data_IF_995847451815
#
_entry.id   IF_995847451815
#
_cell.length_a   1.000
_cell.length_b   1.000
_cell.length_c   1.000
_cell.angle_alpha   90.00
_cell.angle_beta   90.00
_cell.angle_gamma   90.00
#
_symmetry.space_group_name_H-M   'P 1'
#
loop_
_entity.id
_entity.type
_entity.pdbx_description
1 polymer ?
#
# COMPACT_ATOMS: atom_id res chain seq x y z
N UNK A 1 -13.71 -19.49 7.30
CA UNK A 1 -12.23 -19.35 8.17
C UNK A 1 -12.41 -17.89 7.12
N UNK A 2 -12.02 -16.75 7.67
CA UNK A 2 -11.98 -15.28 7.23
C UNK A 2 -11.19 -15.25 6.26
N UNK A 3 -11.51 -14.56 5.15
CA UNK A 3 -10.77 -14.28 3.78
C UNK A 3 -9.07 -14.05 4.44
N UNK A 4 -8.63 -14.55 3.95
CA UNK A 4 -6.82 -13.82 4.07
C UNK A 4 -6.78 -12.61 3.14
N UNK A 5 -6.32 -11.89 3.37
CA UNK A 5 -5.74 -10.69 2.92
C UNK A 5 -5.96 -11.36 0.94
N UNK A 6 -4.97 -11.93 0.90
CA UNK A 6 -5.00 -12.44 -0.94
C UNK A 6 -6.27 -12.86 -1.18
N UNK A 7 -6.95 -13.59 -0.50
CA UNK A 7 -8.44 -13.79 -1.26
C UNK A 7 -9.53 -12.78 -0.89
N UNK A 8 -9.49 -11.72 0.19
CA UNK A 8 -10.49 -10.60 -0.12
C UNK A 8 -9.80 -9.38 -1.31
N UNK A 9 -8.57 -9.58 -1.90
CA UNK A 9 -8.38 -9.04 -2.99
C UNK A 9 -8.33 -9.90 -3.95
N UNK A 10 -8.11 -10.58 -4.44
CA UNK A 10 -8.88 -11.71 -5.39
C UNK A 10 -10.46 -11.56 -5.41
N UNK A 11 -11.36 -11.58 -4.45
CA UNK A 11 -12.76 -11.21 -4.17
C UNK A 11 -13.18 -10.05 -5.05
N UNK A 12 -12.11 -8.74 -4.43
CA UNK A 12 -12.49 -7.61 -5.09
C UNK A 12 -12.50 -7.59 -6.69
N UNK A 13 -11.44 -8.45 -7.25
CA UNK A 13 -11.08 -8.24 -8.81
C UNK A 13 -12.28 -9.01 -9.50
N UNK A 14 -12.89 -9.50 -8.65
CA UNK A 14 -14.25 -10.53 -9.42
C UNK A 14 -15.60 -9.20 -9.45
N UNK A 15 -15.39 -8.12 -8.90
CA UNK A 15 -16.77 -7.66 -8.40
C UNK A 15 -16.46 -5.94 -9.75
N UNK A 16 -17.79 -6.47 -10.57
CA UNK A 16 -17.88 -5.94 -11.48
C UNK A 16 -18.70 -4.18 -11.28
N UNK A 17 -19.40 -4.17 -9.69
CA UNK A 17 -20.00 -3.22 -9.50
C UNK A 17 -18.97 -1.73 -8.97
N UNK A 18 -17.53 -2.76 -8.59
CA UNK A 18 -16.32 -1.55 -8.27
C UNK A 18 -15.72 -0.89 -9.04
N UNK A 19 -15.69 0.86 -9.55
CA UNK A 19 -15.01 1.26 -10.52
C UNK A 19 -14.07 2.19 -10.00
N UNK A 20 -12.66 1.41 -10.26
CA UNK A 20 -11.17 1.32 -9.61
C UNK A 20 -10.63 2.59 -10.91
N UNK A 21 -9.87 3.30 -10.21
CA UNK A 21 -8.91 4.19 -11.11
C UNK A 21 -8.01 3.58 -11.79
N UNK A 22 -7.68 3.77 -12.89
CA UNK A 22 -6.97 3.50 -13.85
C UNK A 22 -5.17 3.80 -14.10
N UNK A 23 -3.99 2.98 -14.00
CA UNK A 23 -2.94 3.12 -13.51
C UNK A 23 -2.34 4.39 -14.67
N UNK A 24 -1.67 5.64 -14.45
CA UNK A 24 -1.62 6.26 -15.59
C UNK A 24 -0.40 6.00 -16.33
N UNK A 25 -0.65 6.29 -17.66
CA UNK A 25 -0.03 5.66 -18.65
C UNK A 25 1.95 5.80 -18.55
N UNK A 26 2.35 4.39 -18.88
CA UNK A 26 4.22 4.97 -18.36
C UNK A 26 4.47 6.16 -19.34
N UNK A 27 5.00 6.88 -18.77
CA UNK A 27 6.30 7.86 -20.00
C UNK A 27 7.35 8.03 -19.50
N UNK A 28 7.96 7.23 -20.59
CA UNK A 28 9.53 6.80 -20.81
C UNK A 28 10.39 8.03 -20.64
N UNK A 29 11.60 8.79 -19.35
CA UNK A 29 12.18 9.60 -19.71
C UNK A 29 12.88 9.26 -20.34
N UNK A 30 14.14 9.74 -21.35
CA UNK A 30 14.93 9.57 -22.20
C UNK A 30 16.45 10.48 -20.90
N UNK A 31 16.83 9.22 -20.66
CA UNK A 31 17.48 8.93 -19.22
C UNK A 31 19.13 8.69 -19.99
N UNK A 32 19.98 9.27 -19.86
CA UNK A 32 21.59 8.51 -20.09
C UNK A 32 22.57 8.21 -18.99
N UNK A 33 22.48 6.98 -18.70
CA UNK A 33 22.84 6.76 -17.69
C UNK A 33 24.28 7.52 -17.25
N UNK A 34 24.41 7.75 -16.01
CA UNK A 34 25.68 8.91 -16.22
C UNK A 34 26.75 7.77 -15.01
N UNK A 35 26.65 6.73 -14.43
CA UNK A 35 27.51 6.00 -14.32
C UNK A 35 27.88 4.77 -14.56
N UNK A 36 28.80 4.70 -14.76
CA UNK A 36 29.81 2.91 -15.33
C UNK A 36 29.02 1.66 -14.94
N UNK A 37 28.81 0.96 -15.30
CA UNK A 37 28.01 -0.43 -14.97
C UNK A 37 28.98 -0.98 -13.74
N UNK A 38 28.33 -1.46 -12.41
CA UNK A 38 28.58 -1.53 -11.73
C UNK A 38 29.07 -3.20 -11.94
N UNK A 39 30.38 -3.56 -11.20
CA UNK A 39 30.71 -4.94 -11.33
C UNK A 39 30.59 -5.94 -10.22
N UNK A 40 29.98 -6.89 -10.55
CA UNK A 40 29.76 -7.97 -8.94
C UNK A 40 28.45 -7.88 -8.75
N UNK A 41 27.56 -7.38 -8.94
CA UNK A 41 26.12 -7.13 -8.08
C UNK A 41 25.59 -8.10 -8.19
N UNK A 42 25.60 -8.99 -6.67
CA UNK A 42 24.92 -9.65 -5.93
C UNK A 42 23.42 -9.54 -5.53
N UNK A 43 23.12 -8.62 -5.63
CA UNK A 43 21.75 -7.93 -5.22
C UNK A 43 20.87 -6.89 -5.72
N UNK A 44 19.65 -6.93 -6.49
CA UNK A 44 19.16 -5.55 -6.65
C UNK A 44 17.75 -5.09 -5.64
N UNK A 45 17.79 -4.56 -5.02
CA UNK A 45 16.33 -3.79 -4.21
C UNK A 45 15.51 -2.95 -5.15
N UNK A 46 14.49 -3.01 -5.41
CA UNK A 46 13.70 -1.73 -5.94
C UNK A 46 12.67 -0.90 -4.92
N UNK A 47 12.45 -0.23 -5.42
CA UNK A 47 11.29 0.56 -4.12
C UNK A 47 9.96 0.15 -5.18
N UNK A 48 8.88 -0.45 -3.99
CA UNK A 48 8.17 -1.06 -4.75
C UNK A 48 6.76 -0.06 -5.17
N UNK A 49 6.90 1.04 -5.16
CA UNK A 49 6.06 2.21 -5.90
C UNK A 49 6.92 3.21 -6.77
N UNK A 50 6.68 3.36 -7.49
CA UNK A 50 7.72 4.67 -8.58
C UNK A 50 8.79 4.10 -9.62
N UNK A 51 9.40 2.26 -9.05
CA UNK A 51 10.14 1.58 -9.57
C UNK A 51 9.82 0.23 -10.15
N UNK A 52 9.42 -0.36 -9.16
CA UNK A 52 8.63 -1.77 -9.64
C UNK A 52 7.24 -1.82 -9.94
N UNK A 53 6.41 -0.80 -9.35
CA UNK A 53 5.13 -0.73 -9.64
C UNK A 53 5.10 0.92 -10.24
N UNK A 54 3.97 0.69 -11.37
CA UNK A 54 4.05 2.26 -11.37
C UNK A 54 2.57 2.71 -10.80
N UNK A 55 2.65 3.81 -10.28
CA UNK A 55 1.27 4.49 -9.36
C UNK A 55 1.32 5.89 -9.99
N UNK A 56 0.27 6.39 -9.88
CA UNK A 56 0.05 8.18 -9.78
C UNK A 56 1.11 9.15 -8.83
N UNK A 57 2.10 9.80 -9.09
CA UNK A 57 2.83 10.46 -8.80
C UNK A 57 4.20 10.21 -8.37
N UNK A 58 4.34 8.46 -8.64
CA UNK A 58 5.33 8.05 -7.84
C UNK A 58 5.57 7.65 -6.82
N UNK A 59 4.65 7.60 -5.94
CA UNK A 59 4.67 7.12 -4.62
C UNK A 59 3.13 7.07 -3.89
N UNK A 60 3.31 6.23 -2.89
CA UNK A 60 1.85 5.88 -1.89
C UNK A 60 1.29 7.02 -0.71
N UNK A 61 0.40 8.04 -1.15
CA UNK A 61 -0.51 8.22 -0.24
C UNK A 61 -0.97 8.02 0.43
N UNK A 62 -0.90 8.53 1.56
CA UNK A 62 -2.44 8.25 2.99
C UNK A 62 -3.30 9.38 2.41
N UNK A 63 -3.28 10.33 1.85
CA UNK A 63 -4.05 11.67 1.27
C UNK A 63 -3.64 11.87 0.42
N UNK A 64 -4.00 11.80 -0.58
CA UNK A 64 -3.85 12.40 -2.11
C UNK A 64 -3.76 13.70 -2.17
N UNK A 65 -2.79 14.17 -3.06
CA UNK A 65 -2.64 15.90 -2.97
C UNK A 65 -3.63 16.46 -4.04
N UNK A 66 -4.19 15.51 -4.79
CA UNK A 66 -5.37 15.63 -5.04
C UNK A 66 -7.01 15.54 -4.43
N UNK A 67 -7.23 16.73 -3.43
CA UNK A 67 -8.69 15.95 -2.66
C UNK A 67 -9.59 15.18 -2.87
N UNK A 68 -9.69 15.48 -4.34
CA UNK A 68 -11.34 14.88 -4.96
C UNK A 68 -10.67 13.01 -4.78
N UNK A 69 -9.59 13.10 -5.47
CA UNK A 69 -9.33 11.54 -5.18
C UNK A 69 -9.61 10.32 -3.36
N UNK A 70 -9.33 11.71 -2.61
CA UNK A 70 -9.19 11.21 -1.15
C UNK A 70 -10.65 11.63 -0.65
N UNK A 71 -11.68 12.10 -1.07
CA UNK A 71 -13.11 12.36 -1.04
C UNK A 71 -13.29 10.83 -1.57
N UNK A 72 -13.55 10.69 -2.96
CA UNK A 72 -14.11 9.32 -3.35
C UNK A 72 -13.55 8.17 -3.03
N UNK A 73 -12.29 7.78 -2.20
CA UNK A 73 -11.80 7.24 -1.00
C UNK A 73 -12.43 6.80 -0.35
N UNK A 74 -12.76 7.89 0.12
CA UNK A 74 -13.47 7.91 1.63
C UNK A 74 -14.60 7.19 1.42
N UNK A 75 -15.57 7.82 0.35
CA UNK A 75 -17.06 7.38 0.42
C UNK A 75 -16.94 6.05 -0.20
N UNK A 76 -16.42 5.82 -0.73
CA UNK A 76 -16.41 4.51 -1.32
C UNK A 76 -16.52 3.45 -0.16
N UNK A 77 -15.44 3.93 1.08
CA UNK A 77 -14.70 2.95 1.75
C UNK A 77 -15.37 3.10 3.05
N UNK A 78 -16.49 3.98 3.25
CA UNK A 78 -17.39 4.68 4.19
C UNK A 78 -18.82 3.44 3.98
N UNK A 79 -18.89 3.33 2.18
CA UNK A 79 -20.02 2.49 2.03
C UNK A 79 -19.77 1.19 2.05
N UNK A 80 -18.57 0.47 1.41
CA UNK A 80 -18.50 -1.07 1.42
C UNK A 80 -18.57 -1.51 2.74
N UNK A 81 -17.96 -0.97 3.88
CA UNK A 81 -17.96 -1.59 4.92
C UNK A 81 -18.94 -1.05 5.80
N UNK A 82 -20.02 -0.25 5.46
CA UNK A 82 -20.65 0.09 6.21
C UNK A 82 -20.76 1.14 7.26
N UNK A 83 -19.81 1.57 7.53
CA UNK A 83 -19.60 2.71 8.66
C UNK A 83 -20.32 4.24 8.97
N UNK A 84 -20.97 4.00 8.01
CA UNK A 84 -21.77 5.67 8.22
C UNK A 84 -22.82 5.00 9.40
N UNK A 85 -23.21 4.05 9.67
CA UNK A 85 -24.22 3.90 10.78
C UNK A 85 -23.40 3.96 12.46
N UNK A 86 -22.32 3.56 12.44
CA UNK A 86 -21.70 4.19 13.37
C UNK A 86 -20.94 5.43 13.73
N UNK A 87 -20.90 6.12 12.75
CA UNK A 87 -20.41 7.60 12.43
C UNK A 87 -21.19 8.28 13.64
N UNK A 88 -20.12 9.48 14.18
CA UNK A 88 -21.25 10.30 14.93
C UNK A 88 -22.01 11.54 13.55
N UNK A 89 -23.04 11.33 14.31
CA UNK A 89 -23.96 12.39 13.17
C UNK A 89 -23.71 13.91 13.61
N UNK A 90 -22.52 14.79 12.47
CA UNK A 90 -22.19 16.02 12.53
C UNK A 90 -22.59 16.57 11.18
N UNK A 91 -22.95 17.95 11.35
CA UNK A 91 -22.87 18.50 10.26
C UNK A 91 -22.25 18.48 8.82
N UNK A 92 -22.66 18.63 7.58
CA UNK A 92 -21.28 18.16 6.76
C UNK A 92 -21.16 16.33 6.13
N UNK A 93 -21.16 16.35 5.16
CA UNK A 93 -20.82 14.53 4.60
C UNK A 93 -19.86 13.68 5.11
N UNK A 94 -20.15 12.36 5.52
CA UNK A 94 -19.43 11.27 6.33
C UNK A 94 -17.96 11.36 5.64
N UNK A 95 -17.76 11.38 4.70
CA UNK A 95 -16.44 11.38 4.41
C UNK A 95 -15.29 12.85 5.15
N UNK A 96 -15.81 13.80 5.46
CA UNK A 96 -15.55 15.03 5.50
C UNK A 96 -15.08 14.71 7.01
N UNK A 97 -15.45 14.20 7.99
CA UNK A 97 -15.89 13.65 9.40
C UNK A 97 -14.21 12.58 9.28
N UNK A 98 -14.29 11.28 8.46
CA UNK A 98 -13.78 10.74 8.43
C UNK A 98 -12.21 11.22 8.29
N UNK A 99 -12.25 12.29 6.89
CA UNK A 99 -10.80 12.81 6.78
C UNK A 99 -10.72 13.70 7.81
N UNK A 100 -10.96 14.39 8.75
CA UNK A 100 -10.68 15.38 9.65
C UNK A 100 -10.11 14.41 10.62
N UNK A 101 -10.64 13.23 11.08
CA UNK A 101 -9.79 11.94 12.01
C UNK A 101 -8.70 11.62 11.34
N UNK A 102 -8.55 11.16 10.48
CA UNK A 102 -7.08 10.36 9.60
C UNK A 102 -6.22 11.43 9.78
N UNK A 103 -6.28 13.02 9.46
CA UNK A 103 -5.43 13.65 9.16
C UNK A 103 -4.55 14.16 10.95
N UNK A 104 -5.72 14.16 12.10
CA UNK A 104 -5.26 14.27 13.03
C UNK A 104 -4.62 13.08 13.47
N UNK A 105 -4.76 11.77 13.25
CA UNK A 105 -4.11 10.91 13.15
C UNK A 105 -2.54 10.72 12.40
N UNK A 106 -2.54 11.34 11.48
CA UNK A 106 -1.36 11.36 10.52
C UNK A 106 -0.77 12.12 11.13
N UNK A 107 -0.70 13.43 11.92
CA UNK A 107 -0.33 14.62 12.55
C UNK A 107 0.26 14.40 13.93
N UNK A 108 -0.58 13.49 14.28
CA UNK A 108 0.20 12.24 15.36
C UNK A 108 1.39 11.75 15.21
N UNK A 109 1.14 10.96 14.13
CA UNK A 109 2.27 9.62 13.48
C UNK A 109 3.72 10.95 13.35
N UNK A 110 3.40 11.76 12.77
CA UNK A 110 4.23 12.56 12.39
C UNK A 110 5.43 12.87 13.58
N UNK A 111 4.45 13.61 14.46
CA UNK A 111 5.18 13.75 15.43
C UNK A 111 5.89 12.52 16.60
N UNK A 112 5.76 11.80 16.27
CA UNK A 112 6.44 10.71 17.21
C UNK A 112 7.63 10.20 16.69
N UNK A 113 8.36 10.39 18.29
CA UNK A 113 9.98 10.20 18.04
C UNK A 113 9.72 8.72 17.35
N UNK A 114 11.35 8.93 16.58
CA UNK A 114 11.95 7.36 15.97
C UNK A 114 13.06 6.92 16.54
N UNK A 115 13.27 7.39 17.87
CA UNK A 115 14.35 6.91 18.74
C UNK A 115 15.90 7.17 18.27
N UNK A 116 15.95 7.62 16.92
CA UNK A 116 17.35 7.87 16.33
C UNK A 116 17.38 8.88 15.18
N UNK A 117 18.28 9.81 15.98
CA UNK A 117 18.15 10.88 14.70
C UNK A 117 18.79 10.64 13.06
N UNK A 118 17.64 11.54 12.36
CA UNK A 118 17.96 11.05 10.61
C UNK A 118 16.90 10.09 10.65
N UNK A 119 16.07 9.70 11.11
CA UNK A 119 15.00 8.94 10.80
C UNK A 119 13.54 9.49 11.04
N UNK A 120 12.78 9.32 9.78
CA UNK A 120 11.72 9.72 9.73
C UNK A 120 10.81 8.95 10.07
N UNK A 121 8.92 8.73 11.09
CA UNK A 121 8.46 8.38 11.33
C UNK A 121 7.60 7.61 10.20
N UNK A 122 7.07 6.58 9.77
CA UNK A 122 5.88 6.26 8.16
C UNK A 122 4.59 5.83 9.68
N UNK A 123 3.68 6.62 8.57
CA UNK A 123 2.44 6.36 8.52
C UNK A 123 1.69 5.39 8.11
N UNK A 124 1.63 3.96 8.89
CA UNK A 124 1.23 2.93 8.76
C UNK A 124 -0.16 3.14 8.49
N UNK A 125 -0.86 2.80 7.21
CA UNK A 125 -2.31 2.98 7.06
C UNK A 125 -3.13 1.88 7.57
N UNK A 126 -2.83 0.46 8.29
CA UNK A 126 -3.68 -0.18 9.24
C UNK A 126 -3.68 -0.01 10.19
N UNK A 127 -2.76 0.77 10.90
CA UNK A 127 -2.27 1.01 11.86
C UNK A 127 -3.55 2.45 12.07
N UNK A 128 -3.69 3.17 11.41
CA UNK A 128 -4.75 4.79 11.20
C UNK A 128 -6.36 3.76 11.17
N UNK A 129 -6.94 2.83 10.23
CA UNK A 129 -8.00 2.40 9.94
C UNK A 129 -8.44 1.35 11.45
N UNK A 130 -7.49 0.89 12.14
CA UNK A 130 -7.27 -0.17 13.25
C UNK A 130 -8.24 1.14 14.06
N UNK A 131 -7.33 1.90 14.57
CA UNK A 131 -7.39 3.38 15.57
C UNK A 131 -9.18 4.06 15.07
N UNK A 132 -9.38 3.90 13.96
CA UNK A 132 -10.77 4.51 13.18
C UNK A 132 -11.89 3.41 13.80
N UNK A 133 -11.32 2.29 13.44
CA UNK A 133 -12.18 1.04 13.54
C UNK A 133 -12.90 0.81 14.87
N UNK A 134 -12.02 1.20 15.97
CA UNK A 134 -11.77 0.92 17.22
C UNK A 134 -12.65 2.29 17.88
N UNK A 135 -12.53 3.44 17.14
CA UNK A 135 -13.86 4.56 17.71
C UNK A 135 -15.16 4.47 16.95
N UNK A 136 -14.72 3.60 15.68
CA UNK A 136 -16.79 3.22 15.63
C UNK A 136 -16.94 2.16 16.09
N UNK A 137 -16.14 1.16 16.72
CA UNK A 137 -16.63 0.35 18.06
C UNK A 137 -17.07 0.79 18.87
N UNK A 138 -17.12 1.52 19.60
CA UNK A 138 -17.18 2.41 20.53
C UNK A 138 -18.64 3.65 20.40
N UNK A 139 -19.15 3.25 18.97
CA UNK A 139 -20.61 4.09 18.70
C UNK A 139 -21.14 2.66 18.03
N UNK A 140 -21.02 1.68 19.01
CA UNK A 140 -21.87 -0.17 18.10
C UNK A 140 -21.50 -0.33 16.51
N UNK A 141 -20.41 -0.22 16.21
CA UNK A 141 -19.72 -0.79 14.84
C UNK A 141 -19.81 -2.22 15.02
N UNK A 142 -20.53 -2.99 14.04
CA UNK A 142 -20.23 -4.27 14.16
C UNK A 142 -19.83 -4.58 12.50
N UNK A 143 -18.82 -5.75 12.06
CA UNK A 143 -18.49 -6.34 11.08
C UNK A 143 -18.48 -7.61 10.70
N UNK A 144 -18.93 -8.32 9.63
CA UNK A 144 -18.91 -9.94 9.55
C UNK A 144 -17.13 -10.33 9.73
N UNK A 145 -17.25 -11.02 10.99
CA UNK A 145 -15.68 -11.57 11.85
C UNK A 145 -15.44 -12.97 10.78
N UNK A 146 -16.90 -13.45 10.56
CA UNK A 146 -16.39 -14.77 9.56
C UNK A 146 -16.11 -14.31 8.40
N UNK A 147 -16.32 -13.16 7.70
CA UNK A 147 -15.79 -12.56 6.49
C UNK A 147 -14.09 -11.91 6.56
N UNK A 148 -14.34 -11.54 7.53
CA UNK A 148 -13.13 -10.17 7.76
C UNK A 148 -12.10 -10.43 8.47
N UNK A 149 -12.66 -11.24 9.35
CA UNK A 149 -11.52 -11.54 10.47
C UNK A 149 -11.70 -11.22 11.59
N UNK A 150 -10.37 -10.79 12.70
CA UNK A 150 -10.32 -9.93 13.55
C UNK A 150 -10.26 -8.46 13.19
N UNK A 151 -10.34 -7.67 13.82
CA UNK A 151 -10.35 -5.93 14.09
C UNK A 151 -9.04 -5.56 12.95
N UNK A 152 -7.71 -6.13 13.52
CA UNK A 152 -6.65 -6.03 12.85
C UNK A 152 -6.89 -6.70 11.17
N UNK A 153 -7.17 -8.09 11.11
CA UNK A 153 -7.40 -8.34 9.57
C UNK A 153 -8.61 -7.34 9.16
N UNK A 154 -9.22 -6.80 9.45
CA UNK A 154 -9.91 -5.92 8.77
C UNK A 154 -9.70 -4.68 8.27
N UNK A 155 -8.70 -4.25 9.52
CA UNK A 155 -7.99 -2.55 9.32
C UNK A 155 -7.28 -2.80 8.05
N UNK A 156 -6.77 -4.09 7.62
CA UNK A 156 -5.69 -3.77 6.71
C UNK A 156 -6.32 -3.83 5.51
N UNK A 157 -7.27 -4.82 5.07
CA UNK A 157 -7.99 -4.81 4.14
C UNK A 157 -9.44 -3.94 4.05
N UNK A 158 -9.50 -2.85 5.10
CA UNK A 158 -9.96 -1.41 5.25
C UNK A 158 -9.18 -0.18 4.13
N UNK A 159 -7.32 -0.71 4.78
CA UNK A 159 -6.52 0.13 4.33
C UNK A 159 -5.93 0.01 2.82
N UNK A 160 -6.11 -1.76 2.33
CA UNK A 160 -6.20 -1.72 0.80
C UNK A 160 -6.89 -1.46 -0.46
N UNK A 161 -8.63 -1.84 0.57
CA UNK A 161 -9.71 -1.13 -0.25
C UNK A 161 -9.29 0.85 -0.52
N UNK A 162 -9.06 1.34 0.89
CA UNK A 162 -8.89 2.58 0.50
C UNK A 162 -8.05 2.91 -0.47
N UNK A 163 -6.76 2.80 -0.16
CA UNK A 163 -5.78 2.94 -1.36
C UNK A 163 -6.01 2.40 -2.67
N UNK A 164 -6.60 1.16 -2.76
CA UNK A 164 -7.20 0.51 -4.26
C UNK A 164 -8.25 1.43 -4.91
N UNK A 165 -9.24 2.05 -3.75
CA UNK A 165 -9.86 3.26 -4.34
C UNK A 165 -9.29 4.89 -4.89
N UNK A 166 -8.17 5.04 -4.40
CA UNK A 166 -7.80 6.71 -4.11
C UNK A 166 -6.64 6.65 -5.72
N UNK A 167 -5.42 5.33 -5.31
CA UNK A 167 -4.44 5.87 -6.16
C UNK A 167 -4.00 4.07 -7.30
N UNK A 168 -4.68 4.07 -8.50
CA UNK A 168 -4.31 3.32 -9.29
C UNK A 168 -2.47 2.31 -9.53
N UNK A 169 -2.83 1.34 -9.65
CA UNK A 169 -1.53 0.65 -9.57
C UNK A 169 -1.15 -0.44 -10.95
N UNK A 170 -0.02 -0.56 -11.12
CA UNK A 170 0.33 -1.64 -12.19
C UNK A 170 1.50 -1.51 -12.10
N UNK A 171 2.23 -2.84 -12.61
CA UNK A 171 3.72 -3.39 -12.36
C UNK A 171 4.15 -2.32 -13.84
N UNK A 172 5.52 -1.85 -13.63
CA UNK A 172 5.78 -1.40 -15.34
C UNK A 172 6.04 -2.06 -16.16
N UNK A 173 5.94 -1.98 -17.50
CA UNK A 173 5.78 -3.39 -18.77
C UNK A 173 7.05 -4.01 -18.40
N UNK A 174 7.65 -5.15 -18.53
CA UNK A 174 8.66 -5.92 -19.07
C UNK A 174 9.27 -6.24 -17.24
N UNK A 175 8.35 -5.54 -15.98
CA UNK A 175 9.00 -6.33 -14.82
C UNK A 175 9.44 -7.79 -14.21
N UNK A 176 8.14 -8.41 -15.08
CA UNK A 176 8.46 -9.79 -14.64
C UNK A 176 9.70 -10.53 -15.59
N UNK A 177 10.05 -9.98 -16.56
CA UNK A 177 11.52 -10.77 -17.25
C UNK A 177 11.77 -10.52 -17.07
N UNK A 178 12.39 -8.91 -16.37
CA UNK A 178 13.67 -8.64 -15.45
C UNK A 178 14.27 -9.06 -14.75
N UNK A 179 12.71 -9.09 -13.42
CA UNK A 179 13.24 -10.37 -12.10
C UNK A 179 13.24 -11.63 -12.36
N UNK A 180 12.90 -12.29 -13.36
CA UNK A 180 13.32 -13.69 -13.75
C UNK A 180 14.72 -13.39 -14.64
N UNK A 181 15.33 -12.67 -15.49
CA UNK A 181 16.61 -12.75 -16.01
C UNK A 181 17.51 -12.15 -14.82
N UNK A 182 17.75 -11.36 -13.65
CA UNK A 182 18.14 -11.51 -13.13
C UNK A 182 18.70 -12.18 -11.89
N UNK A 183 17.55 -13.25 -11.25
CA UNK A 183 17.45 -14.44 -10.75
C UNK A 183 18.35 -15.38 -11.55
N UNK A 184 17.77 -15.39 -12.89
CA UNK A 184 19.21 -16.24 -13.69
C UNK A 184 19.97 -16.02 -13.65
N UNK A 185 20.45 -14.89 -13.61
CA UNK A 185 22.07 -14.52 -13.89
C UNK A 185 22.83 -14.67 -12.07
N UNK A 186 21.79 -15.40 -11.01
CA UNK A 186 22.30 -15.57 -9.68
C UNK A 186 22.32 -14.00 -8.67
N UNK A 187 21.50 -13.26 -9.48
CA UNK A 187 21.40 -11.86 -9.29
C UNK A 187 20.00 -11.99 -8.05
N UNK A 188 20.03 -11.92 -6.91
CA UNK A 188 19.12 -11.63 -5.93
C UNK A 188 18.53 -10.58 -6.40
N UNK A 189 16.92 -10.83 -6.05
CA UNK A 189 16.12 -9.36 -6.05
C UNK A 189 15.31 -9.10 -4.65
N UNK A 190 15.01 -7.79 -4.50
CA UNK A 190 14.23 -7.65 -3.21
C UNK A 190 13.73 -6.08 -3.63
N UNK A 191 12.83 -5.54 -2.27
CA UNK A 191 11.77 -4.80 -2.18
C UNK A 191 12.67 -3.99 -0.93
N UNK A 192 13.03 -2.89 -1.37
CA UNK A 192 13.42 -1.86 -0.11
C UNK A 192 12.86 -0.65 -0.03
N UNK A 193 12.11 -0.27 0.69
CA UNK A 193 11.15 1.55 0.74
C UNK A 193 10.08 1.73 0.76
N UNK A 194 9.33 2.46 0.92
CA UNK A 194 8.11 3.04 1.66
C UNK A 194 6.91 2.10 0.83
N UNK A 195 6.57 1.57 1.90
CA UNK A 195 5.13 0.38 1.76
C UNK A 195 4.67 -0.17 3.00
N UNK A 196 3.14 -0.62 2.75
CA UNK A 196 2.15 -0.59 3.84
C UNK A 196 2.22 -2.42 3.62
N UNK A 197 1.08 -2.74 5.03
CA UNK A 197 1.40 -4.12 5.23
C UNK A 197 0.47 -5.02 4.26
N UNK A 198 0.09 -3.99 3.11
CA UNK A 198 -0.63 -4.89 2.05
C UNK A 198 0.22 -4.92 0.79
N UNK A 199 1.21 -4.14 0.81
CA UNK A 199 2.33 -3.94 -0.30
C UNK A 199 2.50 -5.30 -0.80
N UNK A 200 3.01 -6.18 -0.10
CA UNK A 200 3.68 -7.11 -1.31
C UNK A 200 2.09 -8.28 -1.86
N UNK A 201 1.25 -7.87 -1.28
CA UNK A 201 -0.10 -8.49 -1.79
C UNK A 201 0.03 -7.71 -3.13
N UNK A 202 -0.36 -6.49 -3.14
CA UNK A 202 -0.36 -5.41 -4.45
C UNK A 202 0.88 -5.67 -5.45
N UNK A 203 2.08 -5.98 -5.30
CA UNK A 203 3.10 -5.99 -6.02
C UNK A 203 2.59 -7.75 -6.62
N UNK A 204 2.59 -8.91 -5.73
CA UNK A 204 2.41 -9.86 -6.45
C UNK A 204 1.03 -9.91 -7.41
N UNK A 205 -0.18 -9.31 -6.95
CA UNK A 205 -1.51 -9.02 -8.06
C UNK A 205 -1.39 -8.11 -9.25
N UNK A 206 -0.01 -7.14 -8.81
CA UNK A 206 0.32 -6.34 -10.29
C UNK A 206 0.93 -7.20 -10.91
N UNK A 207 2.34 -8.04 -10.62
CA UNK A 207 3.03 -8.61 -11.64
C UNK A 207 2.33 -9.83 -11.88
N UNK A 208 1.32 -10.68 -11.58
CA UNK A 208 0.29 -11.69 -11.80
C UNK A 208 -0.44 -11.12 -13.69
N UNK A 209 -0.49 -10.14 -13.39
CA UNK A 209 -1.18 -9.07 -14.64
C UNK A 209 0.09 -9.78 -16.05
N UNK A 210 1.13 -9.62 -15.53
CA UNK A 210 2.02 -9.90 -16.71
C UNK A 210 2.51 -10.94 -17.02
N UNK A 211 2.01 -11.84 -16.24
CA UNK A 211 2.16 -13.64 -16.67
C UNK A 211 2.02 -14.25 -15.59
N UNK A 212 3.20 -16.01 -15.84
CA UNK A 212 2.07 -16.71 -14.54
C UNK A 212 2.87 -16.77 -13.35
N UNK A 213 3.30 -15.80 -12.42
CA UNK A 213 3.43 -16.08 -11.04
C UNK A 213 2.87 -16.38 -9.91
N UNK A 214 3.56 -17.39 -9.70
CA UNK A 214 2.12 -17.74 -8.18
C UNK A 214 3.01 -17.50 -7.13
N UNK A 215 3.95 -17.11 -6.96
CA UNK A 215 4.14 -16.36 -5.77
C UNK A 215 5.25 -15.60 -6.10
N UNK A 216 5.49 -14.28 -5.09
CA UNK A 216 6.67 -13.14 -4.60
C UNK A 216 8.28 -14.48 -4.69
N UNK A 217 8.29 -15.54 -3.99
CA UNK A 217 9.27 -16.18 -3.92
C UNK A 217 10.30 -16.37 -5.14
N UNK A 218 9.24 -16.58 -6.80
CA UNK A 218 9.79 -17.25 -7.88
C UNK A 218 10.41 -15.97 -8.75
N UNK A 219 10.50 -14.17 -7.78
CA UNK A 219 11.24 -13.45 -8.69
C UNK A 219 11.86 -12.83 -7.39
N UNK A 220 11.52 -12.54 -5.97
CA UNK A 220 11.93 -11.82 -4.86
C UNK A 220 12.83 -12.42 -3.62
N UNK A 221 13.92 -12.42 -3.08
CA UNK A 221 14.57 -13.35 -2.00
C UNK A 221 13.65 -12.73 -0.74
N UNK A 222 13.05 -13.17 -0.27
CA UNK A 222 12.53 -12.80 1.05
C UNK A 222 13.53 -12.15 2.28
N UNK A 223 14.45 -12.62 2.35
CA UNK A 223 15.75 -12.11 2.95
C UNK A 223 16.16 -10.64 3.03
N UNK A 224 15.88 -10.34 1.58
CA UNK A 224 15.95 -9.33 0.70
C UNK A 224 14.52 -8.17 0.67
N UNK A 225 13.91 -8.19 1.47
CA UNK A 225 12.29 -7.27 1.32
C UNK A 225 12.74 -6.27 2.69
N UNK A 226 12.32 -5.32 2.68
CA UNK A 226 12.42 -4.46 4.00
C UNK A 226 11.43 -3.10 3.64
N UNK A 227 10.47 -2.97 4.36
CA UNK A 227 9.36 -2.20 4.22
C UNK A 227 9.00 -1.18 5.57
N UNK A 228 8.80 0.15 4.99
CA UNK A 228 8.54 1.01 5.99
C UNK A 228 8.09 1.04 6.71
N UNK A 229 6.59 0.12 6.94
CA UNK A 229 5.31 0.00 7.84
C UNK A 229 5.82 -1.49 9.11
N UNK A 230 6.97 -1.96 8.63
CA UNK A 230 7.69 -3.22 9.31
C UNK A 230 8.66 -2.59 10.32
N UNK A 231 9.72 -1.49 9.66
CA UNK A 231 10.79 -0.91 10.56
C UNK A 231 9.64 0.60 11.36
N UNK A 232 8.71 1.11 10.90
CA UNK A 232 7.82 2.14 11.58
C UNK A 232 8.46 3.48 11.05
N UNK A 233 9.54 3.55 10.33
CA UNK A 233 10.15 4.68 9.63
C UNK A 233 10.15 4.56 8.31
N UNK A 234 10.18 5.93 7.49
CA UNK A 234 10.04 6.24 5.95
C UNK A 234 11.03 6.54 5.10
N UNK A 235 11.47 6.16 3.74
CA UNK A 235 12.35 6.83 2.96
C UNK A 235 12.49 8.77 3.86
N UNK A 236 13.84 8.81 3.15
CA UNK A 236 14.88 9.04 3.35
C UNK A 236 15.85 7.89 4.50
N UNK A 237 15.23 8.11 5.70
CA UNK A 237 15.76 7.50 6.95
C UNK A 237 16.81 6.36 6.99
N UNK A 238 17.83 6.91 7.44
CA UNK A 238 18.96 5.69 7.02
C UNK A 238 19.01 4.28 8.33
N UNK A 239 18.06 4.32 9.30
CA UNK A 239 17.78 3.08 9.60
C UNK A 239 16.85 2.05 8.90
N UNK A 240 16.81 2.47 7.26
CA UNK A 240 15.72 1.80 6.29
C UNK A 240 17.05 1.07 5.90
N UNK A 241 18.18 1.51 5.44
CA UNK A 241 19.30 0.44 5.04
C UNK A 241 20.18 -0.18 5.70
N UNK A 242 19.94 0.05 7.01
CA UNK A 242 21.06 -1.16 7.89
C UNK A 242 20.27 -2.30 8.29
#
# INVERSE_FOLDING_TARGET
>A
MPKSLSDYVNWLDDRRDLIWPQAPPIQSLKATPSLSPLPDIRLVTFNPYGTLLHIDQGEQFVLHPQKLRTQIALEKTIHEFNMWNSMTRKPGQPWEYMLHQIMKLIEDREMASTGRKGDYPFVDSSRLWLKILERLGKNEYTFDASEYGSLEDLSVKVAYFYHASMQAVAAHEGAVPVLQQLMNQGIRCGLLGDGQSFTLIQVLRCLRQQGNIHSLGEVLSADSIKLAYDCGIRQPSPGLYE
#
